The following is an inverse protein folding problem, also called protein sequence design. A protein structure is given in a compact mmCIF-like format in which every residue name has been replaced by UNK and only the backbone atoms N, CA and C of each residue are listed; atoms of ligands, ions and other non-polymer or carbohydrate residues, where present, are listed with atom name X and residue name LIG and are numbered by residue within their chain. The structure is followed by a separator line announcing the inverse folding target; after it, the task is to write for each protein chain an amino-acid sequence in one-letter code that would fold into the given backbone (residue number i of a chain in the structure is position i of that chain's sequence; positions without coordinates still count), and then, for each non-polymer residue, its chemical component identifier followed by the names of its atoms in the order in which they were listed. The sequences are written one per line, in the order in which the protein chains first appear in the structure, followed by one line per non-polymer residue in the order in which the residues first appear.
data_IF_817304584652
#
_entry.id   IF_817304584652
#
_cell.length_a   1.000
_cell.length_b   1.000
_cell.length_c   1.000
_cell.angle_alpha   90.00
_cell.angle_beta   90.00
_cell.angle_gamma   90.00
#
_symmetry.space_group_name_H-M   'P 1'
#
loop_
_entity.id
_entity.type
_entity.pdbx_description
1 polymer ?
#
# COMPACT_ATOMS: atom_id res chain seq x y z
N UNK A 1 -7.85 19.34 1.71
CA UNK A 1 -8.20 19.01 3.08
C UNK A 1 -6.88 17.06 2.27
N UNK A 2 -5.88 17.02 1.90
CA UNK A 2 -5.31 16.28 1.61
C UNK A 2 -4.58 15.64 2.43
N UNK A 3 -3.95 16.34 3.29
CA UNK A 3 -2.91 16.10 4.25
C UNK A 3 -3.29 15.27 5.50
N UNK A 4 -4.80 15.85 5.94
CA UNK A 4 -5.17 14.45 6.86
C UNK A 4 -5.76 13.22 6.07
N UNK A 5 -5.93 13.27 5.14
CA UNK A 5 -5.84 11.85 4.33
C UNK A 5 -4.31 11.06 4.65
N UNK A 6 -3.55 11.89 3.88
CA UNK A 6 -1.94 11.07 3.93
C UNK A 6 -0.95 10.78 5.08
N UNK A 7 -1.72 11.53 6.36
CA UNK A 7 -1.38 11.22 7.96
C UNK A 7 -2.56 10.10 8.18
N UNK A 8 -3.36 9.86 8.42
CA UNK A 8 -4.27 8.75 8.69
C UNK A 8 -3.13 7.17 7.97
N UNK A 9 -3.10 7.33 6.37
CA UNK A 9 -2.79 6.38 6.14
C UNK A 9 -1.10 6.20 6.43
N UNK A 10 -0.26 7.01 6.56
CA UNK A 10 1.23 7.04 6.94
C UNK A 10 1.39 5.83 8.53
N UNK A 11 0.27 6.65 9.07
CA UNK A 11 0.64 6.28 10.82
C UNK A 11 0.06 4.61 10.67
N UNK A 12 -1.22 4.31 9.52
CA UNK A 12 -1.74 3.45 9.19
C UNK A 12 -0.78 2.17 9.04
N UNK A 13 0.32 2.61 7.50
CA UNK A 13 1.02 1.24 6.78
C UNK A 13 2.18 1.41 8.12
N UNK A 14 2.82 2.72 8.55
CA UNK A 14 3.61 2.53 9.86
C UNK A 14 3.61 1.70 10.79
N UNK A 15 2.22 1.05 11.37
CA UNK A 15 1.70 0.46 12.03
C UNK A 15 1.35 -0.72 11.94
N UNK A 16 1.25 -0.77 10.62
CA UNK A 16 1.21 -2.01 9.77
C UNK A 16 3.12 -2.63 9.33
N UNK A 17 4.09 -2.17 10.08
CA UNK A 17 5.41 -2.51 9.59
C UNK A 17 5.96 -2.22 8.46
N UNK A 18 5.19 -1.33 7.74
CA UNK A 18 5.54 -0.75 6.31
C UNK A 18 6.54 0.18 6.78
N UNK A 19 7.44 0.15 6.06
CA UNK A 19 8.79 1.23 5.80
C UNK A 19 8.39 2.06 4.72
N UNK A 20 8.60 3.16 5.06
CA UNK A 20 8.71 4.46 4.13
C UNK A 20 10.09 4.19 3.31
N UNK A 21 10.15 4.55 1.61
CA UNK A 21 10.91 4.50 1.03
C UNK A 21 11.92 6.33 1.27
N UNK A 22 12.96 5.71 1.71
CA UNK A 22 13.91 7.32 1.63
C UNK A 22 13.83 8.13 0.39
N UNK A 23 13.98 7.44 -0.78
CA UNK A 23 13.86 8.68 -1.92
C UNK A 23 12.28 8.72 -2.23
N UNK A 24 11.47 8.15 -1.86
CA UNK A 24 10.10 8.38 -2.54
C UNK A 24 8.94 8.45 -1.08
N UNK A 25 8.69 9.33 -0.81
CA UNK A 25 7.92 9.76 0.97
C UNK A 25 6.59 9.16 0.57
N UNK A 26 5.76 8.28 -0.73
CA UNK A 26 4.58 8.00 -1.38
C UNK A 26 4.63 6.74 -1.27
N UNK A 27 5.82 6.05 -1.15
CA UNK A 27 6.36 5.03 -1.32
C UNK A 27 6.52 4.31 -0.37
N UNK A 28 5.92 2.85 0.02
CA UNK A 28 6.07 2.19 1.17
C UNK A 28 6.21 0.81 1.07
N UNK A 29 7.00 -0.31 1.68
CA UNK A 29 7.87 -1.38 1.60
C UNK A 29 7.87 -2.57 2.43
N UNK A 30 6.78 -3.39 2.47
CA UNK A 30 6.85 -4.66 3.78
C UNK A 30 7.08 -5.62 3.31
N UNK A 31 8.56 -6.06 4.11
CA UNK A 31 9.25 -7.10 3.96
C UNK A 31 9.05 -8.04 4.85
N UNK A 32 8.74 -9.75 4.31
CA UNK A 32 8.06 -10.53 5.79
C UNK A 32 8.32 -12.35 4.61
N UNK A 33 9.02 -12.80 5.75
CA UNK A 33 9.68 -14.18 5.18
C UNK A 33 9.91 -14.47 3.82
N UNK A 34 10.42 -13.69 2.94
CA UNK A 34 11.37 -13.51 1.41
C UNK A 34 9.72 -12.72 0.58
N UNK A 35 9.02 -12.57 0.94
CA UNK A 35 7.99 -11.62 0.81
C UNK A 35 7.57 -10.26 0.71
N UNK A 36 7.53 -9.41 -0.63
CA UNK A 36 7.60 -8.06 -0.85
C UNK A 36 6.14 -7.60 -1.03
N UNK A 37 5.62 -6.56 0.34
CA UNK A 37 4.53 -5.80 -0.34
C UNK A 37 4.90 -4.03 -0.46
N UNK A 38 4.65 -3.71 -1.36
CA UNK A 38 4.82 -2.09 -2.03
C UNK A 38 3.41 -1.66 -1.85
N UNK A 39 3.24 -0.48 -1.39
CA UNK A 39 2.29 0.52 -1.55
C UNK A 39 2.76 1.77 -1.79
N UNK A 40 1.72 2.31 -2.94
CA UNK A 40 2.51 3.64 -3.55
C UNK A 40 1.19 4.46 -3.23
N UNK A 41 1.53 5.71 -2.59
CA UNK A 41 0.12 6.54 -2.23
C UNK A 41 0.31 7.93 -2.97
N UNK A 42 -0.73 7.82 -3.79
CA UNK A 42 -0.70 9.06 -5.02
C UNK A 42 -2.34 10.14 -4.96
N UNK A 43 -2.30 11.06 -4.39
CA UNK A 43 -2.89 11.54 -3.63
C UNK A 43 -4.34 11.15 -3.39
N UNK A 44 -5.18 10.53 -4.51
CA UNK A 44 -6.51 10.40 -4.27
C UNK A 44 -6.49 8.65 -4.02
N UNK A 45 -5.04 8.40 -4.96
CA UNK A 45 -5.27 6.48 -5.26
C UNK A 45 -3.97 5.60 -4.12
N UNK A 46 -4.55 4.53 -3.98
CA UNK A 46 -3.38 4.03 -4.11
C UNK A 46 -3.30 2.87 -4.28
N UNK A 47 -2.04 2.44 -4.72
CA UNK A 47 -1.70 1.71 -5.43
C UNK A 47 -0.86 0.19 -4.57
N UNK A 48 -1.40 -1.15 -4.45
CA UNK A 48 -0.50 -2.01 -3.71
C UNK A 48 -0.20 -3.15 -4.73
N UNK A 49 1.05 -3.51 -4.55
CA UNK A 49 1.36 -4.56 -5.75
C UNK A 49 2.65 -5.18 -4.86
N UNK A 50 3.20 -6.58 -4.71
CA UNK A 50 4.35 -7.28 -4.34
C UNK A 50 4.10 -8.78 -5.24
N UNK A 51 5.41 -9.58 -3.98
CA UNK A 51 5.36 -11.33 -4.86
C UNK A 51 3.82 -11.69 -3.96
N UNK A 52 2.90 -11.15 -3.02
CA UNK A 52 2.50 -12.35 -1.95
C UNK A 52 1.06 -11.53 -2.06
N UNK A 53 0.20 -11.68 -2.79
CA UNK A 53 -1.37 -12.17 -3.60
C UNK A 53 -2.18 -12.10 -1.93
N UNK A 54 -1.59 -13.03 -0.84
CA UNK A 54 -2.40 -12.70 0.18
C UNK A 54 -1.82 -11.97 1.23
N UNK A 55 -1.00 -11.64 1.00
CA UNK A 55 -0.33 -10.18 2.05
C UNK A 55 -0.91 -9.02 1.44
N UNK A 56 -1.09 -8.80 -0.21
CA UNK A 56 -1.90 -8.12 -0.57
C UNK A 56 -3.31 -7.85 -0.27
N UNK A 57 -4.19 -9.15 -0.52
CA UNK A 57 -5.79 -8.94 -0.14
C UNK A 57 -5.83 -9.08 1.43
N UNK A 58 -5.03 -9.86 2.41
CA UNK A 58 -5.12 -9.03 3.92
C UNK A 58 -5.03 -7.43 3.81
N UNK A 59 -3.80 -6.70 3.17
CA UNK A 59 -3.93 -5.19 3.30
C UNK A 59 -4.98 -4.47 2.79
N UNK A 60 -5.34 -5.11 1.71
CA UNK A 60 -6.88 -4.65 0.97
C UNK A 60 -8.01 -4.47 2.22
N UNK A 61 -8.36 -5.74 2.49
CA UNK A 61 -9.15 -5.78 3.67
C UNK A 61 -9.00 -4.91 4.69
N UNK A 62 -8.22 -4.46 5.07
CA UNK A 62 -8.01 -3.96 6.12
C UNK A 62 -7.44 -2.50 6.19
N UNK A 63 -7.25 -2.00 5.32
CA UNK A 63 -7.92 -0.68 4.32
C UNK A 63 -9.06 -0.13 4.17
N UNK A 64 -9.61 -1.25 3.56
CA UNK A 64 -10.95 -1.03 2.84
C UNK A 64 -11.84 -1.15 4.54
N UNK A 65 -11.79 -1.51 5.32
CA UNK A 65 -11.83 -1.50 6.49
C UNK A 65 -11.89 0.34 7.79
N UNK A 66 -10.92 0.41 7.15
CA UNK A 66 -10.10 1.47 7.92
C UNK A 66 -10.40 2.66 7.09
N UNK A 67 -10.41 2.87 5.87
CA UNK A 67 -10.41 4.32 5.22
C UNK A 67 -11.90 4.13 3.92
N UNK A 68 -12.91 3.18 4.17
CA UNK A 68 -13.94 3.16 3.39
C UNK A 68 -13.50 3.11 1.78
N UNK A 69 -12.57 2.00 1.25
CA UNK A 69 -11.90 2.67 -0.04
C UNK A 69 -12.86 1.89 -0.95
N UNK A 70 -13.53 2.41 -1.47
CA UNK A 70 -14.94 1.96 -2.49
C UNK A 70 -14.11 1.34 -4.03
N UNK A 71 -12.76 1.67 -4.23
CA UNK A 71 -12.23 1.05 -5.29
C UNK A 71 -10.44 0.54 -5.22
N UNK A 72 -10.18 -0.22 -4.24
CA UNK A 72 -9.27 -0.75 -4.30
C UNK A 72 -9.11 -2.14 -5.53
N UNK A 73 -9.43 -1.52 -6.74
CA UNK A 73 -9.18 -2.17 -7.80
C UNK A 73 -7.95 -3.24 -8.11
N UNK A 74 -7.76 -4.55 -7.94
CA UNK A 74 -6.19 -5.00 -8.38
C UNK A 74 -5.64 -4.56 -9.66
N UNK A 75 -4.57 -3.75 -9.25
CA UNK A 75 -3.73 -3.59 -10.54
C UNK A 75 -2.73 -5.04 -10.64
N UNK A 76 -3.73 -6.13 -10.88
CA UNK A 76 -2.66 -7.47 -11.15
C UNK A 76 -2.67 -7.00 -12.53
N UNK A 77 -1.23 -6.07 -12.83
CA UNK A 77 -0.58 -6.26 -13.56
C UNK A 77 0.46 -5.72 -13.52
N UNK A 78 1.98 -5.82 -13.18
CA UNK A 78 3.22 -5.09 -13.71
C UNK A 78 3.71 -5.68 -14.48
N UNK A 79 3.28 -5.15 -15.69
CA UNK A 79 3.10 -5.14 -17.12
C UNK A 79 4.64 -4.44 -17.36
N UNK A 80 6.00 -4.63 -16.75
CA UNK A 80 7.16 -4.06 -17.25
C UNK A 80 8.41 -4.91 -16.30
N UNK A 81 8.31 -6.13 -16.07
CA UNK A 81 9.75 -7.06 -16.28
C UNK A 81 9.66 -7.63 -17.29
N UNK A 82 9.92 -7.03 -18.75
CA UNK A 82 11.07 -8.10 -19.78
C UNK A 82 12.21 -7.68 -19.77
#
# INVERSE_FOLDING_TARGET
APRAWYIKIDEHLVQHGFVRNPYDPNLYLKKKGGEIVIVVVYVDDLVITGSSVRMIDAMKKDLNRSFDMTNLELMHYCLGLE
#
